data_IF_494269526463
#
_entry.id   IF_494269526463
#
_cell.length_a   1.000
_cell.length_b   1.000
_cell.length_c   1.000
_cell.angle_alpha   90.00
_cell.angle_beta   90.00
_cell.angle_gamma   90.00
#
_symmetry.space_group_name_H-M   'P 1'
#
loop_
_entity.id
_entity.type
_entity.pdbx_description
1 polymer ?
#
# COMPACT_ATOMS: atom_id res chain seq x y z
N UNK A 1 -26.60 16.92 -15.39
CA UNK A 1 -27.00 16.66 -13.77
C UNK A 1 -25.62 14.48 -13.49
N UNK A 2 -25.64 13.92 -14.66
CA UNK A 2 -24.57 13.45 -14.78
C UNK A 2 -23.48 13.95 -14.25
N UNK A 3 -22.79 15.09 -15.25
CA UNK A 3 -21.53 16.08 -15.48
C UNK A 3 -21.59 16.64 -13.72
N UNK A 4 -22.56 16.97 -13.12
CA UNK A 4 -22.81 17.54 -12.32
C UNK A 4 -22.34 17.11 -10.90
N UNK A 5 -22.67 15.77 -10.89
CA UNK A 5 -22.35 14.73 -9.74
C UNK A 5 -21.00 14.80 -9.66
N UNK A 6 -20.60 14.36 -11.06
CA UNK A 6 -19.05 13.43 -11.66
C UNK A 6 -18.70 14.91 -11.13
N UNK A 7 -18.76 16.20 -11.30
CA UNK A 7 -17.57 17.36 -11.64
C UNK A 7 -16.91 17.53 -9.69
N UNK A 8 -17.65 16.75 -9.34
CA UNK A 8 -17.51 17.18 -7.03
C UNK A 8 -15.94 16.21 -7.23
N UNK A 9 -15.52 14.94 -8.36
CA UNK A 9 -14.39 14.48 -8.47
C UNK A 9 -13.52 15.30 -9.03
N UNK A 10 -13.68 16.43 -9.78
CA UNK A 10 -12.78 17.19 -10.55
C UNK A 10 -11.81 18.04 -9.71
N UNK A 11 -10.71 17.63 -8.67
CA UNK A 11 -9.65 18.98 -8.19
C UNK A 11 -9.14 19.71 -9.71
N UNK A 12 -9.09 20.72 -8.60
CA UNK A 12 -8.44 21.47 -9.56
C UNK A 12 -6.70 21.77 -8.75
N UNK A 13 -5.85 22.59 -9.71
CA UNK A 13 -4.74 22.38 -9.42
C UNK A 13 -4.40 22.90 -8.15
N UNK A 14 -5.01 24.09 -7.83
CA UNK A 14 -5.38 24.65 -6.70
C UNK A 14 -5.15 23.99 -5.33
N UNK A 15 -6.21 22.98 -5.57
CA UNK A 15 -6.92 21.94 -4.74
C UNK A 15 -5.80 20.97 -4.24
N UNK A 16 -5.25 20.29 -5.18
CA UNK A 16 -3.74 20.03 -5.52
C UNK A 16 -2.93 20.27 -4.76
N UNK A 17 -2.55 21.50 -5.07
CA UNK A 17 -1.46 22.07 -4.30
C UNK A 17 -1.56 22.30 -2.82
N UNK A 18 -2.63 22.61 -2.46
CA UNK A 18 -3.16 23.08 -1.29
C UNK A 18 -3.16 21.33 -0.59
N UNK A 19 -3.23 20.16 -1.31
CA UNK A 19 -3.60 19.04 -0.15
C UNK A 19 -1.85 18.67 -0.52
N UNK A 20 -1.11 18.93 -1.43
CA UNK A 20 0.28 18.89 -1.55
C UNK A 20 0.75 19.90 -0.19
N UNK A 21 0.81 20.93 0.15
CA UNK A 21 1.05 21.52 1.46
C UNK A 21 0.80 21.27 2.54
N UNK A 22 -0.72 20.64 2.56
CA UNK A 22 -1.09 19.92 3.75
C UNK A 22 -0.43 18.73 4.64
N UNK A 23 -0.38 17.83 3.65
CA UNK A 23 0.17 16.47 4.10
C UNK A 23 2.09 16.87 4.24
N UNK A 24 2.61 17.82 3.28
CA UNK A 24 4.04 18.27 3.79
C UNK A 24 3.94 18.22 4.71
N UNK A 25 3.30 19.82 5.87
CA UNK A 25 3.05 19.81 7.44
C UNK A 25 2.88 18.54 8.25
N UNK A 26 1.54 17.69 7.79
CA UNK A 26 1.85 16.64 8.83
C UNK A 26 3.17 15.72 8.53
N UNK A 27 3.85 15.85 7.42
CA UNK A 27 5.10 14.80 7.53
C UNK A 27 5.97 15.53 8.35
N UNK A 28 6.01 17.37 8.65
CA UNK A 28 7.16 17.81 9.30
C UNK A 28 6.54 17.55 10.61
N UNK A 29 5.70 17.50 11.44
CA UNK A 29 5.28 17.32 12.71
C UNK A 29 5.26 15.56 12.57
N UNK A 30 5.32 14.60 11.62
CA UNK A 30 5.16 13.19 12.47
C UNK A 30 6.85 13.29 12.76
N UNK A 31 7.91 13.58 12.00
CA UNK A 31 9.29 13.80 12.42
C UNK A 31 10.00 14.47 13.63
N UNK A 32 8.85 15.06 14.38
CA UNK A 32 9.45 15.85 15.55
C UNK A 32 9.00 15.05 16.73
N UNK A 33 9.83 14.78 17.54
CA UNK A 33 9.25 14.24 19.09
C UNK A 33 8.25 15.57 19.41
N UNK A 34 7.95 16.20 19.90
CA UNK A 34 6.78 16.90 20.24
C UNK A 34 5.64 17.23 19.60
N UNK A 35 5.72 16.47 17.94
CA UNK A 35 4.40 16.76 17.81
C UNK A 35 3.94 15.77 16.68
N UNK A 36 5.05 14.36 17.10
CA UNK A 36 5.04 12.91 16.43
C UNK A 36 3.92 12.21 16.95
N UNK A 37 3.17 12.14 18.11
CA UNK A 37 2.05 11.58 18.61
C UNK A 37 0.51 11.99 18.19
N UNK A 38 0.43 13.26 17.63
CA UNK A 38 -0.82 14.24 17.25
C UNK A 38 -0.50 14.28 15.88
N UNK A 39 0.56 13.78 15.53
CA UNK A 39 0.43 14.28 13.57
C UNK A 39 -0.46 12.50 13.22
N UNK A 40 -0.96 13.17 11.88
CA UNK A 40 -1.86 11.83 11.44
C UNK A 40 -0.96 11.47 10.32
N UNK A 41 0.40 11.78 10.03
CA UNK A 41 1.17 11.60 9.23
C UNK A 41 2.55 10.81 10.08
N UNK A 42 2.37 9.09 10.29
CA UNK A 42 3.75 9.21 11.82
C UNK A 42 4.98 9.10 11.17
N UNK A 43 5.59 9.36 9.91
CA UNK A 43 6.80 9.40 9.98
C UNK A 43 7.65 8.32 10.40
N UNK A 44 7.65 7.54 10.22
CA UNK A 44 8.23 6.42 11.27
C UNK A 44 9.55 5.82 10.70
N UNK A 45 10.82 5.75 11.48
CA UNK A 45 11.97 5.38 11.12
C UNK A 45 12.07 4.10 11.03
N UNK A 46 12.54 3.81 9.72
CA UNK A 46 13.18 2.21 9.48
C UNK A 46 14.61 1.84 10.15
N UNK A 47 15.14 2.34 10.03
CA UNK A 47 17.04 1.51 11.11
C UNK A 47 17.57 1.35 9.10
N UNK A 48 16.84 1.53 8.38
CA UNK A 48 17.99 1.55 7.13
C UNK A 48 18.13 2.82 7.02
N UNK A 49 19.67 3.10 6.42
CA UNK A 49 20.62 3.86 7.10
C UNK A 49 21.03 4.37 5.54
N UNK A 50 21.35 3.49 4.76
CA UNK A 50 21.77 3.74 3.32
C UNK A 50 21.01 3.01 1.91
N UNK A 51 21.05 3.28 0.87
CA UNK A 51 20.86 2.27 -0.60
C UNK A 51 21.78 1.90 -0.72
N UNK A 52 21.53 0.36 -1.19
CA UNK A 52 22.36 -0.82 -1.66
C UNK A 52 24.03 -0.07 -2.38
N UNK A 53 25.21 -0.78 -2.00
CA UNK A 53 26.03 0.13 -2.39
C UNK A 53 26.69 -1.05 -3.47
N UNK A 54 26.61 -1.87 -3.43
CA UNK A 54 26.64 -3.06 -4.61
C UNK A 54 28.18 -4.16 -4.42
N UNK A 55 27.93 -3.88 -2.67
CA UNK A 55 28.89 -5.40 -2.03
C UNK A 55 28.10 -6.45 -1.65
N UNK A 56 26.90 -6.31 -1.71
CA UNK A 56 25.78 -7.28 -1.45
C UNK A 56 25.99 -8.15 -2.04
N UNK A 57 25.99 -9.52 -1.47
CA UNK A 57 26.16 -10.81 -2.12
C UNK A 57 25.85 -12.19 -1.18
N UNK A 58 24.94 -12.86 -1.53
CA UNK A 58 24.54 -14.04 -0.76
C UNK A 58 23.34 -14.74 -1.11
N UNK A 59 22.68 -15.84 -0.44
CA UNK A 59 21.74 -16.55 -0.42
C UNK A 59 20.47 -15.84 0.66
N UNK A 60 19.37 -15.47 0.22
CA UNK A 60 18.75 -14.97 1.22
C UNK A 60 17.66 -15.22 1.68
N UNK A 61 16.87 -15.72 2.53
CA UNK A 61 15.17 -15.58 2.45
C UNK A 61 14.28 -14.49 2.72
N UNK A 62 13.18 -14.25 1.79
CA UNK A 62 12.55 -13.07 1.96
C UNK A 62 11.24 -13.48 2.17
N UNK A 63 10.10 -12.74 2.99
CA UNK A 63 8.78 -13.03 3.44
C UNK A 63 8.29 -11.78 3.07
N UNK A 64 7.19 -11.93 2.03
CA UNK A 64 6.25 -10.77 2.05
C UNK A 64 5.09 -11.58 2.42
N UNK A 65 4.61 -10.20 3.24
CA UNK A 65 3.13 -10.00 4.32
C UNK A 65 2.61 -9.08 4.42
N UNK A 66 1.44 -8.66 2.90
CA UNK A 66 0.98 -7.14 3.29
C UNK A 66 -0.67 -7.69 2.78
N UNK A 67 -0.74 -8.86 2.57
CA UNK A 67 -2.41 -8.73 1.96
C UNK A 67 -2.90 -10.54 1.75
N UNK A 68 -4.27 -10.61 1.74
CA UNK A 68 -4.42 -12.55 1.14
C UNK A 68 -2.99 -13.13 0.79
N UNK A 69 -2.20 -12.60 0.14
CA UNK A 69 -1.16 -13.47 -0.76
C UNK A 69 -0.05 -12.71 0.10
N UNK A 70 0.38 -14.42 1.10
CA UNK A 70 1.27 -14.47 1.00
C UNK A 70 2.98 -15.05 0.60
N UNK A 71 4.21 -14.43 0.51
CA UNK A 71 5.09 -14.81 -0.62
C UNK A 71 6.07 -15.07 0.20
N UNK A 72 6.76 -16.55 0.07
CA UNK A 72 8.22 -16.92 0.79
C UNK A 72 9.32 -17.09 -0.97
N UNK A 73 10.03 -15.99 -0.49
CA UNK A 73 11.37 -15.95 -1.39
C UNK A 73 12.78 -16.77 -1.01
N UNK A 74 12.95 -17.02 -1.95
CA UNK A 74 15.04 -17.38 -2.08
C UNK A 74 15.40 -16.37 -3.02
N UNK A 75 16.15 -15.19 -2.31
CA UNK A 75 16.82 -14.18 -3.32
C UNK A 75 18.36 -14.49 -3.37
N UNK A 76 18.71 -15.00 -4.30
CA UNK A 76 20.68 -14.95 -4.31
C UNK A 76 20.65 -13.61 -4.98
N UNK A 77 22.10 -12.80 -4.68
CA UNK A 77 22.75 -11.74 -4.82
C UNK A 77 23.55 -12.25 -5.35
N UNK A 78 24.35 -12.06 -6.34
CA UNK A 78 25.72 -12.84 -6.59
C UNK A 78 26.47 -11.15 -7.38
N UNK A 79 27.74 -11.47 -7.69
CA UNK A 79 28.55 -10.46 -8.43
C UNK A 79 27.93 -11.13 -10.51
N UNK A 80 28.02 -10.13 -11.44
CA UNK A 80 27.94 -10.39 -12.73
C UNK A 80 28.91 -9.36 -13.32
N UNK A 81 29.53 -10.37 -14.17
CA UNK A 81 30.82 -9.70 -15.29
C UNK A 81 30.24 -8.45 -16.52
N UNK A 82 28.76 -8.61 -16.38
CA UNK A 82 28.42 -7.86 -17.64
C UNK A 82 27.73 -6.74 -16.78
N UNK A 83 26.61 -6.86 -15.64
CA UNK A 83 26.13 -5.51 -15.29
C UNK A 83 26.35 -5.33 -13.79
N UNK A 84 27.44 -6.04 -12.86
CA UNK A 84 28.01 -5.63 -11.82
C UNK A 84 27.38 -6.94 -10.91
N UNK A 85 25.92 -7.38 -10.95
CA UNK A 85 25.42 -7.94 -9.90
C UNK A 85 24.36 -8.99 -10.72
N UNK A 86 24.01 -9.92 -10.34
CA UNK A 86 22.98 -10.58 -10.85
C UNK A 86 21.93 -10.58 -9.33
N UNK A 87 20.58 -10.84 -9.42
CA UNK A 87 19.56 -11.27 -8.49
C UNK A 87 18.89 -12.22 -9.13
N UNK A 88 18.75 -13.44 -8.98
CA UNK A 88 18.18 -14.50 -8.69
C UNK A 88 17.06 -14.86 -7.90
N UNK A 89 15.47 -14.87 -8.46
CA UNK A 89 14.61 -14.96 -7.44
C UNK A 89 13.49 -16.32 -7.73
N UNK A 90 13.39 -16.95 -6.62
CA UNK A 90 12.60 -18.46 -6.17
C UNK A 90 11.62 -17.77 -5.30
N UNK A 91 10.49 -17.86 -5.70
CA UNK A 91 9.27 -17.68 -4.92
C UNK A 91 7.95 -18.50 -4.97
N UNK A 92 7.25 -19.36 -3.95
CA UNK A 92 6.23 -19.49 -3.64
C UNK A 92 4.91 -18.36 -3.19
N UNK A 93 3.80 -18.45 -3.62
CA UNK A 93 2.51 -18.19 -2.83
C UNK A 93 1.45 -19.03 -2.49
N UNK A 94 1.40 -17.92 -0.91
CA UNK A 94 0.17 -19.10 -0.59
C UNK A 94 -0.93 -18.18 -0.18
N UNK A 95 -1.97 -19.01 0.06
CA UNK A 95 -3.49 -17.38 0.23
C UNK A 95 -3.70 -18.00 1.88
N UNK A 96 -3.66 -16.72 2.55
CA UNK A 96 -3.77 -16.68 4.74
C UNK A 96 -5.31 -17.10 4.26
N UNK A 97 -6.03 -17.86 5.24
CA UNK A 97 -7.07 -18.32 5.72
C UNK A 97 -7.92 -17.04 6.31
N UNK A 98 -9.27 -16.76 5.92
CA UNK A 98 -9.91 -15.96 6.57
C UNK A 98 -9.44 -15.71 8.70
N UNK A 99 -9.65 -17.03 8.45
CA UNK A 99 -9.63 -17.87 10.15
C UNK A 99 -8.25 -17.46 10.66
N UNK A 100 -7.10 -17.43 9.49
CA UNK A 100 -5.92 -17.15 10.29
C UNK A 100 -5.63 -15.42 10.56
N UNK A 101 -6.43 -14.68 9.16
CA UNK A 101 -5.88 -13.32 9.63
C UNK A 101 -6.87 -12.59 10.32
N UNK A 102 -7.75 -13.15 11.11
CA UNK A 102 -8.88 -12.46 11.92
C UNK A 102 -9.20 -13.23 13.60
N UNK A 103 -7.92 -14.68 13.31
CA UNK A 103 -7.87 -15.40 14.60
C UNK A 103 -7.01 -14.80 15.89
N UNK A 104 -6.33 -15.83 15.82
CA UNK A 104 -5.01 -14.91 17.19
C UNK A 104 -3.66 -14.88 16.16
N UNK A 105 -2.50 -14.20 16.83
CA UNK A 105 -1.59 -14.04 16.38
C UNK A 105 -0.68 -15.29 16.51
N UNK A 106 -0.73 -16.22 16.78
CA UNK A 106 -0.28 -17.60 17.07
C UNK A 106 -0.93 -17.91 15.98
N UNK A 107 -2.36 -18.29 15.54
CA UNK A 107 -2.69 -18.97 14.83
C UNK A 107 -2.27 -18.62 13.21
N UNK A 108 -1.76 -16.54 13.25
CA UNK A 108 -1.50 -16.31 11.87
C UNK A 108 0.47 -16.74 11.62
N UNK A 109 0.62 -16.71 12.55
CA UNK A 109 2.35 -16.91 12.94
C UNK A 109 2.81 -18.17 12.57
N UNK A 110 1.99 -19.48 13.13
CA UNK A 110 2.02 -20.90 12.97
C UNK A 110 1.73 -21.46 11.39
N UNK A 111 0.67 -20.54 10.96
CA UNK A 111 0.55 -20.79 9.47
C UNK A 111 1.42 -20.14 8.39
N UNK A 112 2.25 -18.85 8.81
CA UNK A 112 3.66 -18.09 8.42
C UNK A 112 4.38 -19.36 8.39
N UNK A 113 4.85 -19.54 9.30
CA UNK A 113 6.05 -20.80 9.69
C UNK A 113 5.89 -22.29 9.14
N UNK A 114 4.54 -23.21 8.92
CA UNK A 114 4.36 -24.23 7.95
C UNK A 114 4.29 -23.58 6.31
N UNK A 115 3.74 -22.09 5.86
CA UNK A 115 4.45 -22.15 4.20
C UNK A 115 5.82 -21.98 4.15
N UNK A 116 6.69 -21.41 5.22
CA UNK A 116 7.54 -21.10 5.24
C UNK A 116 8.74 -22.78 5.10
N UNK A 117 8.50 -23.82 6.29
CA UNK A 117 8.65 -24.95 6.17
C UNK A 117 8.41 -25.53 4.67
N UNK A 118 7.40 -25.71 4.39
CA UNK A 118 7.06 -25.80 2.99
C UNK A 118 7.82 -25.39 1.72
N UNK A 119 8.02 -24.15 1.59
CA UNK A 119 9.11 -23.43 0.79
C UNK A 119 10.09 -24.49 1.13
N UNK A 120 10.98 -24.21 1.93
CA UNK A 120 12.15 -25.19 2.56
C UNK A 120 12.34 -26.31 1.70
N UNK A 121 10.98 -27.00 2.06
CA UNK A 121 10.97 -28.31 1.53
C UNK A 121 11.18 -28.66 0.39
N UNK A 122 10.71 -27.91 -0.56
CA UNK A 122 10.13 -28.00 -1.71
C UNK A 122 11.59 -27.63 -2.87
N UNK A 123 12.70 -27.18 -1.74
CA UNK A 123 13.83 -26.41 -2.56
C UNK A 123 15.35 -26.99 -1.58
N UNK A 124 14.64 -28.52 -0.89
CA UNK A 124 15.59 -28.76 -0.44
C UNK A 124 16.63 -27.85 0.75
N UNK A 125 15.98 -26.88 1.28
CA UNK A 125 16.57 -26.15 2.26
C UNK A 125 16.63 -26.35 3.75
N UNK A 126 15.90 -26.76 4.18
CA UNK A 126 15.80 -27.22 5.85
C UNK A 126 16.86 -27.03 6.61
N UNK A 127 18.05 -27.67 5.79
CA UNK A 127 19.71 -28.20 6.15
C UNK A 127 20.13 -26.69 6.49
N UNK A 128 19.82 -25.69 5.69
CA UNK A 128 20.38 -24.51 5.67
C UNK A 128 19.97 -23.17 6.64
N UNK A 129 20.90 -22.22 7.78
CA UNK A 129 20.34 -21.53 8.61
C UNK A 129 20.88 -20.13 7.85
N UNK A 130 19.61 -20.16 6.52
CA UNK A 130 19.73 -18.41 5.97
C UNK A 130 19.31 -17.48 6.46
N UNK A 131 19.46 -16.12 6.36
CA UNK A 131 19.08 -15.07 6.93
C UNK A 131 17.91 -14.63 6.41
N UNK A 132 16.85 -14.42 6.77
CA UNK A 132 15.62 -13.98 6.33
C UNK A 132 15.28 -12.30 7.06
N UNK A 133 15.17 -11.82 5.75
CA UNK A 133 14.09 -10.28 5.22
C UNK A 133 13.01 -10.75 5.43
N UNK A 134 12.02 -9.80 6.43
CA UNK A 134 10.52 -10.02 6.61
C UNK A 134 9.88 -8.69 6.45
N UNK A 135 9.66 -8.45 4.87
CA UNK A 135 8.35 -7.50 4.57
C UNK A 135 7.27 -7.61 5.26
N UNK A 136 6.88 -6.35 5.63
CA UNK A 136 5.74 -6.64 6.52
C UNK A 136 4.87 -4.90 6.67
N UNK A 137 4.26 -5.36 5.67
CA UNK A 137 3.47 -4.06 5.31
C UNK A 137 2.60 -3.67 6.32
N UNK A 138 2.45 -3.14 7.30
CA UNK A 138 1.64 -2.48 8.19
C UNK A 138 2.25 -1.54 9.20
N UNK A 139 1.81 -0.85 9.71
CA UNK A 139 2.66 0.20 10.62
C UNK A 139 2.71 -0.46 11.71
N UNK A 140 4.42 -0.21 12.05
CA UNK A 140 5.42 -0.57 13.01
C UNK A 140 6.19 0.27 13.18
N UNK A 141 5.84 0.41 14.76
CA UNK A 141 7.27 1.15 15.47
C UNK A 141 8.80 0.29 15.27
N UNK A 142 9.53 0.51 14.95
CA UNK A 142 10.63 -0.27 14.97
C UNK A 142 11.60 0.80 15.76
N UNK A 143 12.37 -0.46 16.98
CA UNK A 143 13.07 -0.48 17.63
C UNK A 143 14.54 -0.39 17.26
N UNK A 144 15.03 -1.66 16.28
CA UNK A 144 15.80 -1.80 15.33
C UNK A 144 15.30 -2.39 14.31
N UNK A 145 16.70 -2.72 13.55
CA UNK A 145 16.64 -3.72 11.95
C UNK A 145 15.25 -4.51 11.89
N UNK A 146 15.55 -5.74 13.28
CA UNK A 146 15.40 -6.79 13.44
C UNK A 146 13.93 -6.37 14.95
N UNK A 147 13.54 -5.45 15.06
CA UNK A 147 12.96 -5.49 16.12
C UNK A 147 11.51 -4.54 15.92
N UNK A 148 10.69 -4.89 15.79
CA UNK A 148 9.54 -4.44 15.72
C UNK A 148 8.30 -4.46 16.26
N UNK A 149 7.07 -3.16 16.42
CA UNK A 149 5.78 -3.40 17.17
C UNK A 149 5.05 -2.78 16.35
N UNK A 150 4.22 -3.84 15.99
CA UNK A 150 2.62 -3.57 15.37
C UNK A 150 1.98 -2.88 16.49
N UNK A 151 1.82 -1.38 15.72
CA UNK A 151 1.23 -0.82 16.29
C UNK A 151 -0.44 -0.78 16.24
N UNK A 152 -0.97 -1.22 14.83
CA UNK A 152 -2.77 -1.61 14.39
C UNK A 152 -2.30 -2.21 13.27
N UNK A 153 -3.41 -3.12 13.19
CA UNK A 153 -3.97 -3.89 12.14
C UNK A 153 -4.32 -3.04 11.04
N UNK A 154 -4.31 -3.02 9.65
CA UNK A 154 -4.58 -2.44 8.80
C UNK A 154 -5.22 -3.41 7.34
N UNK A 155 -5.81 -3.28 6.64
CA UNK A 155 -6.17 -3.89 5.57
C UNK A 155 -7.21 -5.74 5.74
N UNK A 156 -7.90 -5.37 6.57
CA UNK A 156 -8.81 -6.40 6.98
C UNK A 156 -8.02 -7.50 7.76
N UNK A 157 -6.89 -7.34 8.32
CA UNK A 157 -6.04 -8.38 9.31
C UNK A 157 -6.76 -7.92 10.37
N UNK A 158 -7.16 -8.80 11.91
CA UNK A 158 -7.57 -8.76 12.81
C UNK A 158 -7.07 -9.54 13.79
N UNK A 159 -5.73 -9.95 13.77
CA UNK A 159 -5.14 -11.39 14.48
C UNK A 159 -4.82 -10.62 15.94
N UNK A 160 -5.72 -11.13 16.98
CA UNK A 160 -5.73 -10.87 18.51
C UNK A 160 -4.33 -11.40 19.01
N UNK A 161 -3.80 -10.30 19.64
CA UNK A 161 -2.46 -10.47 20.28
C UNK A 161 -1.34 -10.20 19.88
N UNK A 162 -1.30 -9.74 18.20
CA UNK A 162 -0.12 -9.11 17.68
C UNK A 162 -0.22 -7.95 17.97
N UNK A 163 -1.12 -6.78 17.91
CA UNK A 163 -0.84 -5.28 18.54
C UNK A 163 -0.14 -5.44 19.73
N UNK A 164 0.76 -4.04 19.57
CA UNK A 164 1.79 -4.15 21.37
C UNK A 164 2.50 -4.97 21.10
N UNK A 165 2.62 -5.73 20.45
CA UNK A 165 3.81 -6.84 20.72
C UNK A 165 4.90 -6.94 19.34
N UNK A 166 5.71 -7.47 19.94
CA UNK A 166 6.94 -7.70 18.87
C UNK A 166 7.20 -8.61 17.92
N UNK A 167 6.77 -8.34 16.37
CA UNK A 167 6.31 -9.35 15.43
C UNK A 167 7.68 -10.32 15.15
N UNK A 168 8.53 -9.77 14.91
CA UNK A 168 10.18 -10.53 15.19
C UNK A 168 10.02 -11.83 15.71
N UNK A 169 9.58 -11.30 17.00
CA UNK A 169 9.75 -12.36 18.25
C UNK A 169 8.73 -13.29 18.30
N UNK A 170 7.55 -13.09 17.45
CA UNK A 170 5.74 -13.62 17.43
C UNK A 170 6.54 -14.94 16.22
N UNK A 171 7.01 -14.45 15.06
CA UNK A 171 7.46 -15.16 13.92
C UNK A 171 8.95 -16.47 14.72
N UNK A 172 9.79 -16.32 15.43
CA UNK A 172 10.59 -16.69 16.15
C UNK A 172 9.99 -17.80 16.99
N UNK A 173 8.61 -17.21 17.73
CA UNK A 173 8.14 -18.12 18.71
C UNK A 173 7.51 -19.25 17.85
N UNK A 174 6.92 -18.60 16.79
CA UNK A 174 6.57 -19.70 15.82
C UNK A 174 7.17 -20.75 15.18
N UNK A 175 8.46 -20.70 14.69
CA UNK A 175 9.07 -21.13 14.27
C UNK A 175 10.07 -21.99 15.12
N UNK A 176 10.14 -21.78 16.97
CA UNK A 176 10.66 -22.45 17.61
C UNK A 176 9.71 -23.58 18.12
N UNK A 177 8.17 -23.13 17.93
CA UNK A 177 7.14 -23.78 18.59
C UNK A 177 7.29 -25.25 17.54
N UNK A 178 7.55 -25.08 16.13
CA UNK A 178 7.56 -25.75 14.84
C UNK A 178 8.66 -26.84 14.94
N UNK A 179 10.19 -26.39 15.27
CA UNK A 179 11.13 -27.18 15.39
C UNK A 179 11.56 -27.78 14.54
N UNK A 180 11.09 -27.59 12.86
CA UNK A 180 12.08 -28.95 12.31
C UNK A 180 12.82 -28.05 11.08
N UNK A 181 12.97 -26.88 11.51
CA UNK A 181 13.68 -25.73 10.85
C UNK A 181 14.76 -24.37 11.93
N UNK A 182 15.67 -24.25 10.68
CA UNK A 182 16.27 -22.69 12.10
C UNK A 182 16.58 -21.87 11.08
N UNK A 183 15.87 -20.35 11.42
CA UNK A 183 16.28 -19.17 10.47
C UNK A 183 16.79 -18.12 11.79
N UNK A 184 17.32 -17.31 10.80
CA UNK A 184 18.27 -16.20 11.13
C UNK A 184 17.21 -14.75 10.97
N UNK A 185 16.38 -14.24 11.48
CA UNK A 185 15.52 -13.25 10.95
C UNK A 185 16.42 -11.86 11.60
N UNK A 186 17.09 -11.10 9.98
CA UNK A 186 18.09 -10.40 10.46
C UNK A 186 17.41 -8.80 10.06
N UNK A 187 16.19 -8.85 9.54
CA UNK A 187 15.70 -7.27 9.06
C UNK A 187 13.97 -7.96 9.27
N UNK A 188 13.26 -6.52 9.58
CA UNK A 188 12.12 -6.34 9.12
C UNK A 188 11.51 -5.29 8.50
N UNK A 189 10.74 -4.75 7.95
CA UNK A 189 11.16 -3.87 6.63
C UNK A 189 9.32 -3.62 6.11
N UNK A 190 8.87 -2.42 5.61
CA UNK A 190 7.59 -1.99 5.08
C UNK A 190 7.71 -2.59 3.60
N UNK A 191 6.95 -2.69 2.84
CA UNK A 191 7.03 -3.09 1.59
C UNK A 191 7.27 -1.76 0.87
N UNK A 192 6.73 -0.58 0.86
CA UNK A 192 7.05 0.62 0.45
C UNK A 192 9.18 0.57 0.66
N UNK A 193 9.55 0.16 1.36
CA UNK A 193 11.10 0.58 1.81
C UNK A 193 11.96 -0.99 0.80
N UNK A 194 11.04 -1.98 1.32
CA UNK A 194 11.59 -2.60 0.15
C UNK A 194 11.48 -2.60 -1.71
N UNK A 195 10.27 -2.86 -1.92
CA UNK A 195 10.25 -1.69 -3.25
C UNK A 195 11.41 -0.64 -3.60
N UNK A 196 11.49 0.30 -2.53
CA UNK A 196 12.65 1.29 -2.98
C UNK A 196 13.75 0.82 -3.39
N UNK A 197 14.23 -0.27 -2.24
CA UNK A 197 15.66 -1.09 -2.39
C UNK A 197 15.37 -1.61 -3.86
N UNK A 198 14.59 -2.63 -3.57
CA UNK A 198 14.06 -3.26 -5.36
C UNK A 198 14.66 -2.41 -6.18
N UNK A 199 13.97 -1.71 -6.14
CA UNK A 199 14.34 -0.52 -7.92
C UNK A 199 15.81 0.30 -7.29
N UNK A 200 16.36 0.25 -6.69
CA UNK A 200 17.40 1.12 -6.40
C UNK A 200 18.77 -0.43 -7.16
N UNK A 201 18.02 -1.86 -7.44
CA UNK A 201 18.96 -2.46 -7.81
C UNK A 201 18.71 -2.81 -10.05
N UNK A 202 17.78 -1.77 -10.31
CA UNK A 202 17.90 -1.09 -11.36
C UNK A 202 17.93 0.70 -11.89
N UNK A 203 17.85 1.41 -10.97
CA UNK A 203 18.19 2.66 -10.96
C UNK A 203 18.94 3.38 -9.62
N UNK A 204 19.72 3.60 -9.23
CA UNK A 204 20.75 3.86 -7.94
C UNK A 204 20.66 5.52 -8.16
N UNK A 205 19.39 6.14 -8.73
CA UNK A 205 19.04 7.68 -8.46
C UNK A 205 17.25 7.21 -7.49
N UNK A 206 17.13 5.80 -7.24
CA UNK A 206 15.58 5.51 -6.61
C UNK A 206 15.88 5.93 -4.97
N UNK A 207 15.10 7.03 -4.59
CA UNK A 207 15.28 7.23 -2.90
C UNK A 207 13.77 7.39 -2.28
N UNK A 208 12.76 6.89 -3.19
CA UNK A 208 11.49 7.18 -3.01
C UNK A 208 10.85 5.71 -3.51
N UNK A 209 9.98 5.17 -2.48
CA UNK A 209 9.34 3.82 -2.21
C UNK A 209 8.29 4.13 -2.07
N UNK A 210 6.76 3.77 -3.38
CA UNK A 210 5.98 3.48 -3.29
C UNK A 210 4.78 2.64 -3.40
N UNK A 211 4.20 2.37 -2.77
CA UNK A 211 2.79 1.44 -3.07
C UNK A 211 1.65 2.46 -3.34
N UNK A 212 0.65 1.23 -4.16
CA UNK A 212 -0.67 2.09 -4.80
C UNK A 212 -1.10 0.30 -5.30
N UNK A 213 -1.88 -0.14 -4.14
CA UNK A 213 -2.37 -1.50 -4.55
C UNK A 213 -3.55 -1.64 -3.63
N UNK A 214 -3.93 -2.60 -2.75
CA UNK A 214 -5.09 -2.75 -1.50
C UNK A 214 -5.03 -1.59 -0.64
N UNK A 215 -4.14 -1.06 -0.39
CA UNK A 215 -4.00 0.29 0.30
C UNK A 215 -2.74 1.19 -0.27
N UNK A 216 -2.37 2.12 -0.03
CA UNK A 216 -1.44 3.34 -0.62
C UNK A 216 -0.49 3.74 0.60
N UNK A 217 0.88 3.80 0.40
CA UNK A 217 2.08 4.01 1.31
C UNK A 217 3.05 4.74 0.54
N UNK A 218 3.99 5.65 1.27
CA UNK A 218 4.96 5.91 0.82
C UNK A 218 6.55 5.54 1.66
N UNK A 219 7.86 5.52 1.39
CA UNK A 219 8.75 5.91 1.95
C UNK A 219 9.45 6.56 1.75
N UNK A 220 10.89 7.42 1.65
CA UNK A 220 11.79 7.88 1.25
C UNK A 220 13.29 8.16 2.32
N UNK A 221 14.08 8.40 1.56
CA UNK A 221 15.36 8.62 2.04
C UNK A 221 15.31 9.85 2.94
N UNK A 222 15.53 10.13 3.78
CA UNK A 222 15.11 11.76 4.90
C UNK A 222 16.82 11.88 5.53
N UNK A 223 17.31 13.08 5.67
CA UNK A 223 18.26 13.77 6.51
C UNK A 223 18.22 13.18 7.93
N UNK A 224 19.03 12.69 8.25
CA UNK A 224 19.31 12.04 9.84
C UNK A 224 19.17 13.56 10.66
N UNK A 225 19.43 14.38 10.46
CA UNK A 225 18.98 15.88 11.40
C UNK A 225 17.80 16.29 11.14
N UNK A 226 16.96 15.80 10.66
CA UNK A 226 15.43 15.96 10.24
C UNK A 226 14.22 14.86 10.90
N UNK A 227 15.09 13.57 11.47
CA UNK A 227 14.57 12.68 12.22
C UNK A 227 14.57 12.51 13.61
N UNK A 228 13.92 13.33 14.34
CA UNK A 228 14.66 13.95 15.81
C UNK A 228 13.51 12.79 16.80
N UNK A 229 13.00 11.65 15.91
CA UNK A 229 12.68 10.29 16.72
C UNK A 229 13.62 9.16 16.80
N UNK A 230 14.85 9.71 16.47
CA UNK A 230 16.22 8.70 16.43
C UNK A 230 17.32 9.24 17.06
N UNK A 231 18.51 9.28 17.74
CA UNK A 231 19.45 9.84 17.91
C UNK A 231 20.53 9.97 16.73
N UNK A 232 21.06 10.88 16.83
CA UNK A 232 22.14 11.15 16.20
C UNK A 232 21.26 11.79 14.83
N UNK A 233 22.26 12.84 14.11
CA UNK A 233 22.57 13.58 12.81
C UNK A 233 23.27 13.48 11.77
N UNK A 234 24.00 12.29 11.52
CA UNK A 234 24.88 12.33 10.42
C UNK A 234 23.73 11.50 9.70
N UNK A 235 24.41 11.07 8.42
CA UNK A 235 23.43 10.88 7.86
C UNK A 235 22.30 10.53 7.17
N UNK A 236 22.02 9.68 6.91
CA UNK A 236 19.99 9.22 6.17
C UNK A 236 19.35 8.55 6.96
N UNK A 237 18.11 8.15 6.81
CA UNK A 237 17.49 7.05 6.95
C UNK A 237 16.02 7.39 5.97
N UNK A 238 15.87 6.10 6.11
CA UNK A 238 14.63 5.82 5.39
C UNK A 238 13.53 6.01 5.82
N UNK A 239 12.53 6.47 5.59
CA UNK A 239 11.04 6.87 6.46
C UNK A 239 10.39 6.34 5.91
N UNK A 240 9.12 5.74 6.82
CA UNK A 240 7.74 5.32 6.32
C UNK A 240 7.15 6.04 7.02
N UNK A 241 6.44 6.77 5.43
CA UNK A 241 5.70 7.70 6.05
C UNK A 241 3.99 7.33 6.89
N UNK A 242 3.72 6.10 6.57
CA UNK A 242 2.63 6.10 6.56
C UNK A 242 0.96 6.90 6.50
N UNK A 243 1.18 7.43 5.39
CA UNK A 243 0.74 8.86 4.74
C UNK A 243 -0.99 8.41 4.37
N UNK A 244 -1.07 6.82 4.58
CA UNK A 244 -2.77 6.28 4.31
C UNK A 244 -3.58 6.87 5.07
N UNK A 245 -2.83 7.00 6.55
CA UNK A 245 -3.69 8.07 7.76
C UNK A 245 -3.80 9.74 7.48
N UNK A 246 -3.47 10.22 6.40
CA UNK A 246 -3.44 11.30 6.66
C UNK A 246 -5.02 12.09 5.95
N UNK A 247 -5.39 12.96 6.50
CA UNK A 247 -6.73 13.59 7.05
C UNK A 247 -7.91 13.30 8.24
N UNK A 248 -7.07 11.87 8.82
CA UNK A 248 -7.48 11.41 10.02
C UNK A 248 -7.65 12.92 11.39
N UNK A 249 -7.03 13.16 11.43
CA UNK A 249 -7.57 14.95 12.10
C UNK A 249 -8.05 15.67 11.58
N UNK A 250 -9.18 15.78 10.03
CA UNK A 250 -9.86 16.41 9.31
C UNK A 250 -8.77 17.49 8.26
N UNK A 251 -7.33 17.26 8.16
CA UNK A 251 -6.69 18.15 7.18
C UNK A 251 -7.53 17.88 5.80
N UNK A 252 -8.37 16.74 5.41
CA UNK A 252 -8.77 16.05 4.10
C UNK A 252 -10.56 17.00 4.04
N UNK A 253 -10.88 17.05 4.99
CA UNK A 253 -12.94 17.27 5.08
C UNK A 253 -13.23 18.23 4.19
N UNK A 254 -12.25 19.07 3.69
CA UNK A 254 -12.80 19.69 2.39
C UNK A 254 -13.09 19.08 1.22
N UNK A 255 -11.89 18.39 0.86
CA UNK A 255 -12.31 17.19 -0.29
C UNK A 255 -12.96 15.95 -0.43
N UNK A 256 -13.30 15.47 1.09
CA UNK A 256 -13.95 14.47 1.22
C UNK A 256 -15.60 14.55 0.58
N UNK A 257 -15.85 13.66 -0.33
CA UNK A 257 -17.00 13.67 -0.60
C UNK A 257 -18.40 12.66 0.07
N UNK A 258 -19.26 12.69 -0.09
CA UNK A 258 -20.58 11.87 0.37
C UNK A 258 -20.39 10.25 0.51
N UNK A 259 -19.57 9.99 -0.63
CA UNK A 259 -19.38 8.74 -1.06
C UNK A 259 -17.71 8.23 -0.30
N UNK A 260 -17.20 9.36 0.00
CA UNK A 260 -15.88 8.49 0.88
C UNK A 260 -15.72 8.57 2.62
N UNK A 261 -17.49 9.37 3.09
CA UNK A 261 -17.89 9.20 4.25
C UNK A 261 -18.29 8.09 4.32
N UNK A 262 -19.78 7.67 3.35
CA UNK A 262 -19.99 6.60 3.46
C UNK A 262 -19.05 5.23 3.40
N UNK A 263 -18.29 4.85 2.96
CA UNK A 263 -17.01 3.69 2.50
C UNK A 263 -16.47 4.24 3.85
N UNK A 264 -16.07 5.04 4.59
CA UNK A 264 -15.35 5.28 5.95
C UNK A 264 -16.33 5.30 7.17
N UNK A 265 -17.47 5.50 7.39
CA UNK A 265 -18.50 4.71 8.31
C UNK A 265 -18.86 3.64 8.10
N UNK A 266 -18.82 2.93 7.53
CA UNK A 266 -18.71 1.51 7.03
C UNK A 266 -17.45 0.53 6.97
N UNK A 267 -16.15 0.71 7.29
CA UNK A 267 -15.15 0.76 6.99
C UNK A 267 -14.74 -0.50 8.04
N UNK A 268 -13.78 -1.19 8.09
CA UNK A 268 -13.86 -1.73 9.50
C UNK A 268 -12.41 -1.03 10.86
N UNK A 269 -12.28 0.40 9.81
CA UNK A 269 -11.41 1.06 10.97
C UNK A 269 -12.23 2.62 10.45
N UNK A 270 -13.38 3.02 11.13
CA UNK A 270 -13.91 4.32 10.97
C UNK A 270 -13.34 5.32 11.76
N UNK A 271 -12.77 6.51 10.79
CA UNK A 271 -12.15 7.88 11.50
C UNK A 271 -10.93 7.44 11.36
N UNK A 272 -10.41 6.45 10.27
CA UNK A 272 -8.85 6.07 9.74
C UNK A 272 -8.84 5.79 8.39
N UNK A 273 -7.38 5.78 7.94
CA UNK A 273 -6.80 5.81 6.99
C UNK A 273 -7.81 6.64 6.00
N UNK A 274 -8.09 7.57 6.33
CA UNK A 274 -8.93 8.62 5.46
C UNK A 274 -8.18 8.86 3.80
N UNK A 275 -6.91 9.13 4.10
CA UNK A 275 -6.68 9.40 2.60
C UNK A 275 -6.42 7.98 1.85
N UNK A 276 -5.91 6.71 2.76
CA UNK A 276 -5.89 5.58 1.79
C UNK A 276 -7.02 5.35 1.41
N UNK A 277 -8.07 5.48 1.71
CA UNK A 277 -9.52 5.09 1.20
C UNK A 277 -10.05 5.84 -0.06
N UNK A 278 -9.08 7.21 -0.55
CA UNK A 278 -9.78 7.57 -1.20
C UNK A 278 -8.66 7.65 -2.61
N UNK A 279 -8.03 6.20 -2.23
CA UNK A 279 -6.50 6.10 -3.34
C UNK A 279 -7.09 4.20 -3.64
N UNK A 280 -6.57 3.60 -2.71
CA UNK A 280 -6.54 2.60 -2.20
C UNK A 280 -7.60 1.68 -3.18
N UNK A 281 -7.24 0.27 -3.38
CA UNK A 281 -7.51 -0.60 -4.28
C UNK A 281 -8.67 -1.25 -4.07
N UNK A 282 -8.42 -1.33 -2.32
CA UNK A 282 -9.78 -2.12 -1.47
C UNK A 282 -11.03 -0.95 -1.32
N UNK A 283 -10.83 0.31 -2.05
CA UNK A 283 -12.18 1.14 -1.73
C UNK A 283 -12.43 1.82 -2.95
N UNK A 284 -11.76 1.85 -4.17
CA UNK A 284 -12.32 2.55 -5.34
C UNK A 284 -13.41 1.42 -5.82
N UNK A 285 -13.46 0.09 -5.85
CA UNK A 285 -14.48 -0.24 -6.52
C UNK A 285 -16.13 -0.02 -5.87
N UNK A 286 -15.73 0.19 -4.21
CA UNK A 286 -17.39 0.41 -3.75
C UNK A 286 -17.09 2.34 -3.53
N UNK A 287 -16.55 2.82 -4.05
CA UNK A 287 -16.89 4.62 -4.30
C UNK A 287 -17.44 4.24 -5.84
N UNK A 288 -17.27 3.47 -6.56
CA UNK A 288 -17.86 3.38 -8.05
C UNK A 288 -19.16 3.18 -7.58
N UNK A 289 -19.15 2.04 -7.16
CA UNK A 289 -20.53 1.00 -6.83
C UNK A 289 -21.79 2.50 -6.25
N UNK A 290 -21.45 3.24 -5.18
CA UNK A 290 -21.74 4.24 -4.32
C UNK A 290 -22.43 5.35 -5.70
N UNK A 291 -21.37 5.69 -6.31
CA UNK A 291 -21.61 6.71 -6.91
C UNK A 291 -23.05 6.29 -8.37
N UNK A 292 -22.46 4.94 -8.67
CA UNK A 292 -23.58 4.40 -9.78
C UNK A 292 -24.84 3.84 -8.89
N UNK A 293 -25.22 3.99 -7.47
CA UNK A 293 -26.37 3.82 -6.69
C UNK A 293 -26.81 5.33 -6.65
N UNK A 294 -26.05 6.15 -6.55
CA UNK A 294 -26.68 7.30 -6.42
C UNK A 294 -27.18 8.12 -7.98
N UNK A 295 -26.58 7.56 -8.75
CA UNK A 295 -27.13 7.49 -10.44
C UNK A 295 -28.56 7.54 -11.03
N UNK A 296 -28.74 6.11 -10.18
CA UNK A 296 -29.72 5.62 -10.38
C UNK A 296 -31.42 5.63 -9.57
N UNK A 297 -30.78 6.46 -8.09
CA UNK A 297 -31.41 6.85 -7.36
C UNK A 297 -32.20 8.28 -7.83
N UNK A 298 -31.49 9.64 -8.38
CA UNK A 298 -31.55 10.37 -9.31
C UNK A 298 -32.38 9.89 -10.69
N UNK A 299 -32.74 8.39 -10.67
CA UNK A 299 -32.68 8.32 -12.21
C UNK A 299 -32.21 8.68 -13.34
N UNK A 300 -30.89 8.87 -13.12
CA UNK A 300 -29.71 8.94 -14.34
C UNK A 300 -29.21 7.53 -14.99
N UNK A 301 -29.61 6.66 -14.12
CA UNK A 301 -28.52 5.52 -15.09
C UNK A 301 -29.77 3.97 -14.22
N UNK A 302 -29.47 3.13 -15.31
CA UNK A 302 -30.36 2.09 -15.74
C UNK A 302 -32.18 1.75 -15.02
N UNK A 303 -32.31 3.20 -15.89
CA UNK A 303 -33.89 3.49 -15.52
C UNK A 303 -34.43 3.52 -14.25
N UNK A 304 -33.35 4.22 -13.29
CA UNK A 304 -33.87 3.75 -11.79
C UNK A 304 -33.82 2.41 -10.92
N UNK A 305 -33.51 1.49 -11.79
CA UNK A 305 -33.65 0.20 -10.73
C UNK A 305 -32.64 -0.41 -10.83
N UNK A 306 -32.01 -0.24 -9.61
CA UNK A 306 -30.41 -1.19 -9.20
C UNK A 306 -30.95 -2.69 -9.13
N UNK A 307 -30.19 -3.27 -9.64
CA UNK A 307 -30.17 -4.96 -9.21
C UNK A 307 -29.49 -5.08 -7.51
N UNK A 308 -29.83 -6.34 -7.04
CA UNK A 308 -30.16 -6.40 -6.07
C UNK A 308 -28.50 -7.14 -5.61
N UNK A 309 -27.69 -7.39 -6.73
CA UNK A 309 -26.24 -7.36 -6.97
C UNK A 309 -25.34 -6.51 -6.53
N UNK A 310 -25.94 -5.21 -7.63
CA UNK A 310 -25.48 -3.57 -7.52
C UNK A 310 -25.98 -3.22 -6.01
N UNK A 311 -26.56 -3.14 -5.26
CA UNK A 311 -27.22 -3.07 -4.13
C UNK A 311 -26.61 -3.51 -3.25
N UNK A 312 -25.28 -4.83 -3.39
CA UNK A 312 -24.50 -5.49 -2.62
C UNK A 312 -23.17 -4.64 -2.22
N UNK A 313 -23.04 -4.21 -0.94
CA UNK A 313 -21.20 -3.73 -0.51
C UNK A 313 -20.59 -4.61 -0.91
N UNK A 314 -19.49 -4.19 -1.89
CA UNK A 314 -18.30 -4.83 -2.56
C UNK A 314 -18.53 -5.76 -3.51
N UNK A 315 -19.71 -5.75 -4.09
CA UNK A 315 -20.41 -6.49 -5.66
C UNK A 315 -19.24 -5.80 -6.59
N UNK A 316 -18.98 -4.32 -6.62
CA UNK A 316 -18.02 -3.77 -7.41
C UNK A 316 -17.08 -3.93 -7.34
N UNK A 317 -15.95 -4.60 -7.73
CA UNK A 317 -14.44 -5.23 -7.53
C UNK A 317 -13.45 -4.15 -8.54
N UNK A 318 -12.41 -4.02 -7.49
CA UNK A 318 -11.78 -2.76 -8.55
C UNK A 318 -11.48 -3.63 -9.78
N UNK A 319 -10.88 -4.46 -10.19
CA UNK A 319 -10.67 -5.18 -11.28
C UNK A 319 -11.55 -4.85 -12.31
N UNK A 320 -12.47 -4.45 -11.83
CA UNK A 320 -14.00 -4.24 -12.76
C UNK A 320 -13.73 -2.55 -13.20
N UNK A 321 -13.25 -1.61 -12.47
CA UNK A 321 -12.98 0.08 -13.25
C UNK A 321 -11.93 -0.21 -13.66
N UNK A 322 -10.80 -1.20 -13.65
CA UNK A 322 -9.59 -1.30 -14.93
C UNK A 322 -9.91 -1.71 -15.71
N UNK A 323 -10.95 -2.80 -15.82
CA UNK A 323 -11.46 -3.47 -16.80
C UNK A 323 -12.25 -2.81 -18.03
N UNK A 324 -12.90 -1.78 -17.27
CA UNK A 324 -14.26 -0.89 -17.97
C UNK A 324 -13.30 0.00 -18.49
N UNK A 325 -12.27 0.80 -17.99
CA UNK A 325 -11.40 2.07 -18.56
C UNK A 325 -10.64 1.39 -19.76
N UNK A 326 -10.15 -0.07 -19.75
CA UNK A 326 -9.15 -0.69 -20.76
C UNK A 326 -10.32 -0.82 -22.01
N UNK A 327 -11.50 -0.67 -21.99
CA UNK A 327 -12.40 -1.01 -23.15
C UNK A 327 -12.08 -0.18 -24.09
N UNK A 328 -11.84 -0.90 -25.37
CA UNK A 328 -11.20 -0.01 -26.59
C UNK A 328 -12.04 0.32 -26.95
N UNK A 329 -13.60 0.99 -26.84
CA UNK A 329 -14.84 1.72 -27.29
C UNK A 329 -15.80 0.36 -27.47
N UNK A 330 -15.63 -0.96 -27.62
CA UNK A 330 -17.00 -1.96 -27.95
C UNK A 330 -17.88 -1.79 -27.53
N UNK A 331 -17.97 -1.44 -25.88
CA UNK A 331 -18.33 -1.71 -25.34
C UNK A 331 -18.81 -3.26 -24.74
N UNK A 332 -18.62 -4.07 -25.24
CA UNK A 332 -18.79 -5.00 -24.58
C UNK A 332 -18.06 -6.03 -23.21
N UNK A 333 -17.18 -4.89 -22.90
CA UNK A 333 -16.26 -5.63 -21.54
C UNK A 333 -17.25 -5.01 -20.49
N UNK A 334 -17.88 -3.85 -20.84
CA UNK A 334 -18.58 -2.96 -19.72
C UNK A 334 -19.68 -3.64 -20.00
N UNK A 335 -20.66 -3.75 -20.57
CA UNK A 335 -21.82 -4.80 -21.30
C UNK A 335 -21.52 -5.92 -20.09
N UNK A 336 -20.86 -6.69 -20.65
CA UNK A 336 -20.13 -7.86 -19.83
C UNK A 336 -20.11 -8.28 -18.10
N UNK A 337 -19.73 -6.94 -17.71
CA UNK A 337 -19.31 -7.19 -16.27
C UNK A 337 -20.89 -6.47 -15.60
N UNK A 338 -21.79 -5.48 -16.38
CA UNK A 338 -23.00 -4.78 -15.94
C UNK A 338 -23.80 -5.98 -16.02
N UNK A 339 -24.10 -6.88 -16.98
CA UNK A 339 -24.55 -8.08 -17.07
C UNK A 339 -24.62 -9.12 -15.79
N UNK A 340 -23.08 -9.25 -15.64
CA UNK A 340 -22.86 -10.38 -14.62
C UNK A 340 -23.35 -9.66 -13.03
N UNK A 341 -23.33 -8.36 -13.21
CA UNK A 341 -24.05 -7.83 -11.93
C UNK A 341 -25.93 -8.11 -12.30
N UNK A 342 -26.40 -8.67 -12.97
CA UNK A 342 -27.65 -8.72 -13.51
C UNK A 342 -28.28 -7.22 -13.92
N UNK A 343 -27.65 -6.67 -14.73
CA UNK A 343 -28.32 -5.15 -15.02
C UNK A 343 -28.10 -5.55 -16.48
N UNK A 344 -29.22 -5.75 -17.44
CA UNK A 344 -29.22 -4.98 -18.62
C UNK A 344 -29.24 -3.66 -19.22
N UNK A 345 -27.42 -3.39 -19.52
CA UNK A 345 -27.68 -1.91 -20.35
C UNK A 345 -28.14 -1.57 -21.22
N UNK A 346 -28.18 -0.36 -21.57
CA UNK A 346 -28.12 0.25 -23.23
C UNK A 346 -26.62 1.15 -23.03
N UNK A 347 -26.34 1.26 -24.19
CA UNK A 347 -24.72 1.66 -24.36
C UNK A 347 -24.94 3.33 -23.74
N UNK A 348 -25.70 3.98 -23.67
CA UNK A 348 -25.80 5.42 -22.68
C UNK A 348 -25.39 4.90 -21.05
N UNK A 349 -25.76 3.63 -20.60
CA UNK A 349 -25.25 3.71 -19.41
C UNK A 349 -24.21 2.74 -18.95
N UNK A 350 -23.19 2.21 -20.26
CA UNK A 350 -22.37 1.14 -20.57
C UNK A 350 -21.31 2.88 -20.55
N UNK A 351 -21.63 4.26 -21.12
CA UNK A 351 -20.67 5.28 -21.50
C UNK A 351 -20.89 6.17 -19.93
N UNK A 352 -21.72 5.83 -18.96
CA UNK A 352 -21.65 6.42 -17.82
C UNK A 352 -21.36 6.24 -17.09
N UNK A 353 -21.17 4.92 -17.54
CA UNK A 353 -20.24 3.68 -16.12
C UNK A 353 -19.21 3.85 -16.37
N UNK A 354 -18.92 3.85 -17.40
CA UNK A 354 -17.03 4.29 -17.69
C UNK A 354 -16.51 5.72 -17.29
N UNK A 355 -17.68 7.10 -17.02
CA UNK A 355 -17.35 8.40 -17.20
C UNK A 355 -17.27 8.07 -15.06
N UNK A 356 -18.25 7.30 -14.63
CA UNK A 356 -17.74 7.47 -13.32
C UNK A 356 -16.71 6.65 -12.60
N UNK A 357 -16.26 5.88 -13.29
CA UNK A 357 -14.67 4.84 -13.39
C UNK A 357 -13.94 5.91 -13.61
N UNK A 358 -13.79 6.23 -14.12
CA UNK A 358 -12.98 7.57 -15.08
C UNK A 358 -12.79 8.64 -13.89
N UNK A 359 -13.69 8.99 -13.91
CA UNK A 359 -13.74 9.92 -12.61
C UNK A 359 -13.20 9.74 -11.08
N UNK A 360 -13.59 8.32 -10.70
CA UNK A 360 -13.00 7.87 -9.47
C UNK A 360 -11.57 8.00 -9.61
N UNK A 361 -11.45 6.99 -10.30
CA UNK A 361 -9.66 7.04 -10.43
C UNK A 361 -8.70 7.38 -10.97
N UNK A 362 -9.16 8.97 -11.66
CA UNK A 362 -8.43 9.90 -12.20
C UNK A 362 -8.21 10.77 -10.66
N UNK A 363 -9.42 10.97 -9.72
CA UNK A 363 -9.41 11.50 -8.68
C UNK A 363 -8.50 11.07 -7.89
N UNK A 364 -8.55 10.21 -7.86
CA UNK A 364 -7.39 8.72 -6.95
C UNK A 364 -5.80 9.35 -7.59
N UNK A 365 -5.63 9.00 -8.68
CA UNK A 365 -4.18 9.16 -9.15
C UNK A 365 -3.70 10.97 -8.78
N UNK A 366 -4.55 11.72 -9.14
CA UNK A 366 -4.38 13.32 -8.60
C UNK A 366 -3.71 13.46 -6.99
N UNK A 367 -4.50 12.57 -6.23
CA UNK A 367 -4.16 12.99 -5.09
C UNK A 367 -3.23 12.48 -4.45
N UNK A 368 -3.13 11.08 -5.34
CA UNK A 368 -1.75 10.25 -5.14
C UNK A 368 -0.37 10.97 -5.48
N UNK A 369 -0.74 11.59 -6.82
CA UNK A 369 0.08 13.05 -7.14
C UNK A 369 0.84 13.80 -6.27
N UNK A 370 -0.54 14.68 -5.56
CA UNK A 370 -0.43 15.31 -4.82
C UNK A 370 0.69 15.59 -3.34
N UNK A 371 0.22 13.85 -3.24
CA UNK A 371 1.20 12.95 -2.26
C UNK A 371 2.45 13.11 -2.47
N UNK A 372 2.68 12.20 -3.26
CA UNK A 372 4.06 12.24 -4.04
C UNK A 372 5.07 13.30 -4.38
N UNK A 373 4.23 14.56 -4.99
CA UNK A 373 5.03 15.67 -4.91
C UNK A 373 5.44 16.37 -3.40
N UNK A 374 4.87 16.18 -2.49
CA UNK A 374 4.84 16.75 -1.26
C UNK A 374 6.21 15.90 -0.58
N UNK A 375 6.40 14.61 -0.67
CA UNK A 375 7.43 14.21 -0.76
C UNK A 375 8.84 14.87 -1.90
N UNK A 376 8.60 14.74 -2.56
CA UNK A 376 9.74 15.27 -3.52
C UNK A 376 10.51 16.01 -3.56
N UNK A 377 9.57 17.27 -3.24
CA UNK A 377 9.42 18.71 -2.59
C UNK A 377 10.29 19.29 -1.42
N UNK A 378 9.56 17.77 -0.58
CA UNK A 378 10.24 18.28 0.74
C UNK A 378 11.39 17.84 0.32
N UNK A 379 12.31 17.05 -0.17
CA UNK A 379 13.40 16.27 -0.56
C UNK A 379 14.31 17.48 -0.92
N UNK A 380 13.82 17.96 -1.77
CA UNK A 380 14.20 18.86 -2.76
C UNK A 380 14.84 20.37 -1.78
N UNK A 381 14.01 20.75 -0.81
CA UNK A 381 14.30 21.42 -0.05
C UNK A 381 15.34 21.34 1.29
N UNK A 382 15.28 20.34 1.56
CA UNK A 382 16.16 19.50 3.01
C UNK A 382 17.59 19.68 2.05
N UNK A 383 17.21 19.16 0.95
CA UNK A 383 18.84 19.28 0.71
C UNK A 383 19.53 20.17 -0.48
N UNK A 384 18.49 21.64 -0.19
CA UNK A 384 18.36 22.52 -0.91
C UNK A 384 19.47 22.59 -2.49
N UNK A 385 18.27 21.65 -2.92
CA UNK A 385 18.66 21.70 -4.68
C UNK A 385 17.65 22.67 -5.43
N UNK A 386 17.83 23.42 -6.72
CA UNK A 386 16.91 24.05 -7.37
C UNK A 386 16.28 22.89 -8.01
N UNK A 387 16.98 21.81 -8.49
CA UNK A 387 16.39 21.12 -9.42
C UNK A 387 16.70 19.48 -8.54
N UNK A 388 15.72 18.48 -8.34
CA UNK A 388 15.62 17.03 -7.80
C UNK A 388 15.69 16.11 -8.61
N UNK A 389 16.51 15.50 -9.29
CA UNK A 389 16.39 14.02 -10.34
C UNK A 389 16.37 12.71 -9.55
N UNK A 390 15.35 12.52 -9.40
CA UNK A 390 14.66 10.88 -8.33
C UNK A 390 13.88 10.09 -9.00
N UNK A 391 14.34 8.85 -9.03
CA UNK A 391 13.57 7.91 -9.61
C UNK A 391 12.54 6.98 -8.05
N UNK A 392 11.68 7.15 -8.50
CA UNK A 392 10.78 6.26 -7.66
C UNK A 392 10.24 4.99 -7.56
N UNK A 393 10.14 3.87 -7.01
CA UNK A 393 10.41 2.45 -6.85
C UNK A 393 8.43 2.28 -6.42
N UNK A 394 7.91 2.08 -7.48
CA UNK A 394 6.52 1.63 -7.66
C UNK A 394 6.12 0.31 -7.79
N UNK A 395 5.26 -0.36 -6.87
CA UNK A 395 4.49 -1.52 -6.59
C UNK A 395 3.03 -1.30 -6.00
N UNK A 396 2.24 -2.43 -6.60
CA UNK A 396 0.92 -2.29 -6.40
C UNK A 396 -0.16 -2.26 -7.83
N UNK A 397 -1.30 -3.62 -7.37
CA UNK A 397 -1.75 -4.00 -8.10
C UNK A 397 -2.70 -3.08 -8.96
N UNK A 398 -3.01 -1.86 -8.42
CA UNK A 398 -3.93 -0.52 -8.86
C UNK A 398 -2.65 -0.12 -10.05
N UNK A 399 -1.68 0.77 -9.71
CA UNK A 399 -0.68 0.88 -10.20
C UNK A 399 -0.41 0.01 -11.72
N UNK A 400 -0.10 -1.26 -11.43
CA UNK A 400 0.32 -2.53 -12.15
C UNK A 400 -0.68 -2.25 -13.16
N UNK A 401 -2.08 -2.84 -13.18
CA UNK A 401 -3.11 -2.68 -13.68
C UNK A 401 -3.88 -1.97 -14.10
N UNK A 402 -4.29 -0.98 -13.94
CA UNK A 402 -5.09 -0.04 -14.28
C UNK A 402 -4.75 0.36 -15.37
N UNK A 403 -5.78 1.41 -16.58
CA UNK A 403 -4.74 1.74 -17.68
C UNK A 403 -4.25 3.09 -17.39
N UNK A 404 -4.99 3.66 -16.48
CA UNK A 404 -4.53 5.21 -16.56
C UNK A 404 -3.80 5.67 -15.07
#
# INVERSE_FOLDING_TARGET
MVDQILSEFLLSKEDLEEVMRRIRREMERGLRVETHDEASVKMLPTYVRSTPEGSEVGDFLALDLGGTNFRVMLVKVGEDEERGWKVETKHHMYSIPEDAMTGTAEMLFDYIASCISDFLDKHNLKHKKLPLGFTFSFPVRHEDLDKGILLNWTKGFKASGAEGNNVVGLLRDAIKRRGDFEMDVVAMVNDTVATMISCYYEDRSCEVGMIVGTGCNACYMEEMRKVELVEGEEGRMCVNTEWGAFGDNGELEDFRLEYDRVIDETSLNPGHQLYEKLIGGKYMGELVRLVLLKLVNENLLFNGDASDLLKTRGAFETRFVSQIESDTGDRKQIYNILSSLGILPSELDCDIVRLVCESVSTRAAHMCGAGLAGVINLMRERRCQEELKITVGVDGSVYKLHPQ
#
